data_IF_035514723737
#
_entry.id   IF_035514723737
#
_cell.length_a   1.000
_cell.length_b   1.000
_cell.length_c   1.000
_cell.angle_alpha   90.00
_cell.angle_beta   90.00
_cell.angle_gamma   90.00
#
_symmetry.space_group_name_H-M   'P 1'
#
loop_
_entity.id
_entity.type
_entity.pdbx_description
1 polymer ?
#
# COMPACT_ATOMS: atom_id res chain seq x y z
N UNK A 1 -0.60 -34.92 -3.44
CA UNK A 1 0.49 -34.51 -4.13
C UNK A 1 0.41 -32.89 -3.97
N UNK A 2 1.45 -32.18 -3.50
CA UNK A 2 1.84 -30.64 -3.60
C UNK A 2 1.30 -30.67 -4.74
N UNK A 3 0.27 -29.55 -4.80
CA UNK A 3 -0.37 -28.49 -6.03
C UNK A 3 1.03 -27.68 -6.77
N UNK A 4 1.36 -27.89 -7.93
CA UNK A 4 2.39 -26.85 -8.42
C UNK A 4 2.03 -25.59 -8.48
N UNK A 5 0.72 -25.34 -8.10
CA UNK A 5 0.39 -23.88 -8.37
C UNK A 5 0.24 -23.31 -6.83
N UNK A 6 1.12 -22.11 -7.17
CA UNK A 6 1.06 -20.80 -6.32
C UNK A 6 -0.36 -20.75 -5.54
N UNK A 7 -0.34 -20.24 -4.41
CA UNK A 7 -1.61 -20.15 -3.45
C UNK A 7 -1.80 -18.48 -3.90
N UNK A 8 -3.05 -18.17 -4.04
CA UNK A 8 -4.21 -17.25 -4.46
C UNK A 8 -2.95 -15.42 -4.12
N UNK A 9 -3.10 -15.22 -2.76
CA UNK A 9 -2.27 -14.40 -1.98
C UNK A 9 -0.80 -14.36 -2.65
N UNK A 10 -0.03 -15.23 -2.92
CA UNK A 10 1.40 -15.23 -3.34
C UNK A 10 1.27 -15.26 -4.85
N UNK A 11 0.11 -15.18 -5.72
CA UNK A 11 -0.21 -15.10 -6.96
C UNK A 11 -0.07 -13.49 -6.79
N UNK A 12 -1.22 -13.00 -6.30
CA UNK A 12 -1.67 -11.08 -6.19
C UNK A 12 -1.04 -10.77 -5.63
N UNK A 13 0.21 -11.15 -4.64
CA UNK A 13 1.31 -10.48 -4.10
C UNK A 13 2.67 -10.50 -4.88
N UNK A 14 2.91 -11.31 -5.95
CA UNK A 14 3.80 -11.57 -6.84
C UNK A 14 2.84 -10.36 -8.22
N UNK A 15 2.04 -9.72 -8.03
CA UNK A 15 1.04 -8.90 -9.21
C UNK A 15 1.83 -7.37 -8.71
N UNK A 16 1.43 -7.46 -7.37
CA UNK A 16 1.68 -6.21 -6.70
C UNK A 16 2.86 -5.76 -6.48
N UNK A 17 3.94 -7.16 -6.64
CA UNK A 17 5.15 -6.78 -6.89
C UNK A 17 5.86 -6.50 -8.11
N UNK A 18 5.30 -7.02 -9.48
CA UNK A 18 5.65 -5.94 -10.45
C UNK A 18 5.08 -4.48 -10.91
N UNK A 19 3.73 -4.32 -9.94
CA UNK A 19 3.16 -3.24 -10.15
C UNK A 19 4.39 -2.40 -8.96
N UNK A 20 4.47 -2.56 -7.82
CA UNK A 20 5.37 -1.62 -7.44
C UNK A 20 7.05 -1.25 -8.11
N UNK A 21 7.41 -2.27 -9.31
CA UNK A 21 8.52 -1.79 -10.14
C UNK A 21 8.15 -0.46 -11.02
N UNK A 22 7.32 -0.11 -10.68
CA UNK A 22 6.80 1.52 -11.52
C UNK A 22 6.77 2.48 -10.21
N UNK A 23 7.47 2.23 -9.38
CA UNK A 23 7.37 3.30 -7.90
C UNK A 23 8.41 4.24 -8.31
N UNK A 24 7.86 5.44 -7.87
CA UNK A 24 9.19 6.50 -8.14
C UNK A 24 9.37 7.51 -6.74
N UNK A 25 9.43 6.42 -5.93
CA UNK A 25 9.48 6.66 -4.25
C UNK A 25 11.28 6.45 -4.24
N UNK A 26 12.12 7.30 -2.81
CA UNK A 26 13.77 7.23 -3.42
C UNK A 26 13.51 5.81 -2.26
N UNK A 27 13.20 6.44 -1.01
CA UNK A 27 12.84 5.33 -0.01
C UNK A 27 12.04 3.87 -0.09
N UNK A 28 10.92 3.32 -0.66
CA UNK A 28 10.42 2.22 -1.02
C UNK A 28 9.88 2.39 -2.18
N UNK A 29 9.68 1.49 -2.68
CA UNK A 29 8.77 0.53 -3.66
C UNK A 29 7.84 -0.67 -3.78
N UNK A 30 6.52 0.40 -3.31
CA UNK A 30 5.47 0.15 -3.27
C UNK A 30 4.37 -0.58 -4.48
N UNK A 31 3.83 -1.53 -3.97
CA UNK A 31 3.08 -1.76 -5.15
C UNK A 31 1.53 -2.28 -4.41
N UNK A 32 0.08 -1.97 -4.86
CA UNK A 32 -0.78 -2.31 -4.26
C UNK A 32 -1.65 -2.86 -5.40
N UNK A 33 -2.50 -3.53 -5.55
CA UNK A 33 -3.57 -3.99 -6.50
C UNK A 33 -5.18 -4.68 -5.19
N UNK A 34 -6.40 -4.22 -6.11
CA UNK A 34 -7.70 -4.82 -5.74
C UNK A 34 -8.35 -5.82 -6.23
N UNK A 35 -8.72 -6.66 -5.51
CA UNK A 35 -9.20 -7.55 -6.12
C UNK A 35 -10.32 -8.16 -5.59
N UNK A 36 -11.35 -8.65 -6.68
CA UNK A 36 -12.82 -8.55 -5.87
C UNK A 36 -13.44 -9.81 -6.86
N UNK A 37 -13.90 -10.98 -6.36
CA UNK A 37 -14.58 -11.69 -6.70
C UNK A 37 -13.46 -12.88 -7.88
N UNK A 38 -12.01 -12.48 -7.17
CA UNK A 38 -11.04 -13.55 -7.99
C UNK A 38 -10.27 -12.36 -9.38
N UNK A 39 -11.18 -11.54 -9.31
CA UNK A 39 -10.69 -10.37 -10.61
C UNK A 39 -9.91 -9.17 -9.74
N UNK A 40 -8.71 -8.81 -10.62
CA UNK A 40 -7.66 -7.57 -10.39
C UNK A 40 -9.02 -6.56 -11.24
N UNK A 41 -9.32 -5.70 -10.11
CA UNK A 41 -10.30 -4.15 -10.06
C UNK A 41 -9.21 -2.97 -10.26
N UNK A 42 -8.15 -2.92 -9.65
CA UNK A 42 -7.20 -1.83 -9.92
C UNK A 42 -6.00 -2.15 -9.17
N UNK A 43 -5.05 -1.03 -9.76
CA UNK A 43 -3.25 -1.35 -9.49
C UNK A 43 -3.22 0.33 -8.71
N UNK A 44 -2.24 0.66 -8.03
CA UNK A 44 -1.58 1.21 -7.89
C UNK A 44 -0.01 1.30 -7.15
N UNK A 45 0.62 2.10 -7.35
CA UNK A 45 2.23 2.12 -6.97
C UNK A 45 2.38 3.50 -6.12
N UNK A 46 3.74 3.32 -5.64
CA UNK A 46 3.36 4.69 -4.63
C UNK A 46 4.85 6.04 -5.97
N UNK A 47 3.82 6.86 -6.04
CA UNK A 47 3.87 7.42 -7.37
C UNK A 47 4.13 9.15 -6.74
N UNK A 48 4.04 9.88 -7.78
CA UNK A 48 3.76 11.69 -7.97
C UNK A 48 2.18 11.29 -8.34
N UNK A 49 1.32 12.72 -8.31
CA UNK A 49 -0.02 12.66 -8.55
C UNK A 49 0.37 12.61 -10.12
N UNK A 50 -0.78 12.60 -11.01
CA UNK A 50 -0.59 12.53 -12.63
C UNK A 50 -0.10 13.81 -13.22
N UNK A 51 0.95 14.17 -14.13
CA UNK A 51 1.01 14.91 -14.56
C UNK A 51 1.89 16.20 -14.08
N UNK A 52 2.75 15.34 -12.90
CA UNK A 52 3.28 16.58 -11.93
C UNK A 52 4.84 15.65 -11.87
N UNK A 53 5.83 16.36 -11.64
CA UNK A 53 7.32 16.03 -11.57
C UNK A 53 7.36 14.93 -10.52
N UNK A 54 7.92 13.75 -10.41
CA UNK A 54 7.96 12.64 -9.50
C UNK A 54 9.53 13.35 -8.97
N UNK A 55 9.77 12.35 -7.46
CA UNK A 55 11.22 12.54 -7.10
C UNK A 55 12.11 11.83 -8.00
N UNK A 56 12.13 10.97 -8.45
CA UNK A 56 12.97 10.38 -9.34
C UNK A 56 13.17 11.88 -10.82
N UNK A 57 12.34 12.83 -11.24
CA UNK A 57 12.51 13.50 -12.09
C UNK A 57 13.22 15.01 -11.55
N UNK A 58 13.42 14.89 -9.78
CA UNK A 58 13.97 15.66 -9.57
C UNK A 58 15.15 15.25 -8.47
N UNK A 59 15.44 14.07 -8.88
CA UNK A 59 16.78 13.93 -8.28
C UNK A 59 16.73 13.46 -6.59
N UNK A 60 15.92 13.93 -6.22
CA UNK A 60 15.87 13.64 -4.10
C UNK A 60 14.63 13.44 -4.25
N UNK A 61 14.61 12.87 -2.53
CA UNK A 61 13.33 13.30 -1.70
C UNK A 61 13.59 14.00 -1.18
N UNK A 62 12.25 14.78 -1.21
CA UNK A 62 11.89 16.06 0.29
C UNK A 62 12.06 15.80 0.94
N UNK A 63 11.59 14.99 1.87
CA UNK A 63 11.77 14.52 3.25
C UNK A 63 12.64 14.23 3.89
N UNK A 64 13.90 13.23 2.79
CA UNK A 64 14.72 13.42 3.00
C UNK A 64 15.94 14.27 3.19
N UNK A 65 15.92 15.44 2.20
CA UNK A 65 16.46 16.55 1.99
C UNK A 65 16.14 17.58 3.40
N UNK A 66 14.77 17.47 3.67
CA UNK A 66 14.50 18.09 4.80
C UNK A 66 14.67 17.24 6.59
N UNK A 67 15.64 16.15 6.39
CA UNK A 67 15.90 15.22 7.69
C UNK A 67 14.34 14.22 8.39
N UNK A 68 13.46 14.27 7.41
CA UNK A 68 12.10 13.69 8.75
C UNK A 68 12.32 12.31 7.96
N UNK A 69 11.94 11.78 9.46
CA UNK A 69 12.26 10.28 9.78
C UNK A 69 11.00 9.20 8.94
N UNK A 70 11.23 8.58 8.94
CA UNK A 70 9.87 7.39 7.66
C UNK A 70 8.89 7.53 9.01
N UNK A 71 7.92 7.37 8.44
CA UNK A 71 6.83 7.36 8.77
C UNK A 71 6.01 8.81 8.97
N UNK A 72 6.37 9.92 9.08
CA UNK A 72 6.49 11.31 9.43
C UNK A 72 5.93 12.10 8.35
N UNK A 73 5.33 13.10 8.44
CA UNK A 73 5.19 14.59 7.59
C UNK A 73 4.74 14.00 5.96
N UNK A 74 4.36 13.11 6.12
CA UNK A 74 2.95 12.26 4.77
C UNK A 74 2.96 13.67 4.24
N UNK A 75 2.25 14.87 4.10
CA UNK A 75 1.88 16.01 3.49
C UNK A 75 2.87 16.61 2.94
N UNK A 76 4.55 16.55 3.35
CA UNK A 76 4.84 17.02 2.34
C UNK A 76 5.61 16.30 1.34
N UNK A 77 5.27 14.62 1.20
CA UNK A 77 5.30 14.04 0.41
C UNK A 77 5.00 13.68 -1.10
N UNK A 78 5.93 14.00 -2.03
CA UNK A 78 5.56 14.20 -3.66
C UNK A 78 4.93 12.96 -4.07
N UNK A 79 5.08 11.37 -3.45
CA UNK A 79 4.28 10.35 -3.51
C UNK A 79 3.09 10.21 -2.77
N UNK A 80 2.34 10.11 -3.88
CA UNK A 80 0.81 9.60 -3.58
C UNK A 80 1.18 7.68 -2.84
N UNK A 81 0.44 7.39 -2.00
CA UNK A 81 0.75 5.96 -1.68
C UNK A 81 0.05 4.93 -2.60
N UNK A 82 0.79 3.44 -2.85
CA UNK A 82 0.22 3.00 -3.64
C UNK A 82 -1.23 2.51 -3.46
N UNK A 83 -1.73 2.59 -1.98
CA UNK A 83 -3.06 2.23 -1.81
C UNK A 83 -3.96 3.07 -1.90
N UNK A 84 -3.27 4.21 -2.01
CA UNK A 84 -4.47 5.17 -2.57
C UNK A 84 -4.38 5.57 -3.30
N UNK A 85 -3.10 5.02 -4.94
CA UNK A 85 -3.45 5.46 -5.93
C UNK A 85 -4.16 4.33 -6.68
N UNK A 86 -4.50 2.73 -5.99
CA UNK A 86 -5.28 1.77 -6.27
C UNK A 86 -6.73 2.48 -6.11
N UNK A 87 -6.98 2.88 -5.11
CA UNK A 87 -8.62 3.92 -4.65
C UNK A 87 -8.94 4.47 -5.89
N UNK A 88 -7.31 5.36 -6.06
CA UNK A 88 -8.00 6.33 -6.88
C UNK A 88 -8.07 6.14 -8.80
N UNK A 89 -7.72 4.83 -9.26
CA UNK A 89 -7.72 4.38 -9.83
C UNK A 89 -8.81 3.57 -10.17
N UNK A 90 -9.45 3.07 -9.15
CA UNK A 90 -10.92 2.33 -9.42
C UNK A 90 -12.03 3.55 -9.46
N UNK A 91 -12.05 4.48 -8.49
CA UNK A 91 -12.83 5.48 -8.68
C UNK A 91 -13.11 5.94 -10.48
N UNK A 92 -11.96 6.29 -11.02
CA UNK A 92 -11.15 6.64 -12.15
C UNK A 92 -12.22 5.69 -13.16
N UNK A 93 -12.08 4.97 -12.88
CA UNK A 93 -12.93 4.03 -13.87
C UNK A 93 -14.02 3.68 -13.49
N UNK A 94 -14.64 4.29 -12.79
CA UNK A 94 -16.03 4.15 -11.88
C UNK A 94 -16.07 2.95 -11.75
N UNK A 95 -15.43 1.95 -11.06
CA UNK A 95 -15.41 -0.01 -10.24
C UNK A 95 -15.86 0.60 -8.87
N UNK A 96 -16.74 -0.14 -8.60
CA UNK A 96 -16.67 -0.25 -7.28
C UNK A 96 -15.78 -0.65 -6.55
N UNK A 97 -15.39 -0.60 -5.14
CA UNK A 97 -14.63 -1.57 -4.84
C UNK A 97 -14.88 -2.23 -3.40
N UNK A 98 -16.50 -2.04 -3.15
CA UNK A 98 -16.68 -2.61 -1.98
C UNK A 98 -16.99 -4.37 -1.89
N UNK A 99 -16.56 -4.48 -0.59
CA UNK A 99 -16.32 -5.98 -0.74
C UNK A 99 -14.74 -6.59 -1.50
N UNK A 100 -14.15 -5.59 -1.56
CA UNK A 100 -12.53 -6.28 -2.16
C UNK A 100 -12.15 -6.70 -1.14
N UNK A 101 -10.95 -7.16 -1.71
CA UNK A 101 -9.82 -7.11 -0.93
C UNK A 101 -8.06 -6.52 -1.19
N UNK A 102 -7.53 -5.91 -0.24
CA UNK A 102 -6.16 -5.11 -1.30
C UNK A 102 -4.53 -5.81 -0.59
N UNK A 103 -4.02 -6.02 -1.66
CA UNK A 103 -3.23 -6.52 -1.69
C UNK A 103 -1.68 -5.61 -1.92
N UNK A 104 -0.87 -5.79 -0.90
CA UNK A 104 0.05 -4.63 -1.14
C UNK A 104 1.84 -5.24 -0.83
N UNK A 105 2.30 -5.44 -1.78
CA UNK A 105 3.74 -5.50 -1.51
C UNK A 105 4.91 -4.47 -1.45
N UNK A 106 5.61 -4.76 -0.95
CA UNK A 106 6.77 -3.72 -0.40
C UNK A 106 8.37 -4.31 -0.43
N UNK A 107 9.51 -3.14 -0.63
CA UNK A 107 10.62 -3.51 -0.15
C UNK A 107 11.49 -2.07 -0.61
N UNK A 108 12.46 -2.01 -0.17
CA UNK A 108 13.16 -0.67 -0.06
C UNK A 108 13.78 -0.84 -1.43
N UNK A 109 13.40 0.29 -2.00
CA UNK A 109 14.02 0.83 -3.80
C UNK A 109 15.87 0.80 -3.45
N UNK A 110 16.73 0.48 -3.02
CA UNK A 110 18.27 0.60 -2.89
C UNK A 110 18.87 -0.75 -2.97
N UNK A 111 18.57 -1.56 -2.67
CA UNK A 111 18.74 -2.81 -3.02
C UNK A 111 18.02 -3.89 -2.79
N UNK A 112 16.40 -3.65 -2.81
CA UNK A 112 15.28 -4.43 -2.93
C UNK A 112 15.12 -5.52 -1.71
N UNK A 113 15.28 -5.21 -0.41
CA UNK A 113 15.24 -6.51 0.81
C UNK A 113 13.95 -5.50 1.23
N UNK A 114 13.18 -6.73 1.58
CA UNK A 114 11.48 -6.74 1.69
C UNK A 114 11.46 -5.99 3.08
N UNK A 115 10.44 -5.52 3.20
CA UNK A 115 9.76 -4.73 4.18
C UNK A 115 8.24 -5.13 4.77
N UNK A 116 8.19 -4.73 5.55
CA UNK A 116 6.45 -4.82 6.31
C UNK A 116 5.60 -3.33 5.28
N UNK A 117 4.82 -4.04 4.21
CA UNK A 117 4.16 -3.16 3.63
C UNK A 117 2.54 -3.29 4.16
N UNK A 118 2.54 -2.77 5.49
CA UNK A 118 1.64 -2.34 5.88
C UNK A 118 1.12 -0.93 5.89
N UNK A 119 -0.51 -0.69 5.87
CA UNK A 119 -0.63 0.43 5.24
C UNK A 119 -0.73 1.34 6.73
N UNK A 120 -0.54 2.51 6.12
CA UNK A 120 -0.20 3.64 7.35
C UNK A 120 -1.72 4.49 7.96
N UNK A 121 -1.51 4.77 8.70
CA UNK A 121 -2.86 5.85 9.63
C UNK A 121 -3.28 6.35 8.53
N UNK A 122 -2.98 7.07 7.01
CA UNK A 122 -3.87 7.92 6.22
C UNK A 122 -4.69 6.50 5.29
N UNK A 123 -3.82 5.59 4.74
CA UNK A 123 -4.63 4.58 4.10
C UNK A 123 -5.77 4.11 4.64
N UNK A 124 -5.29 3.49 5.79
CA UNK A 124 -6.47 2.93 6.61
C UNK A 124 -7.78 3.09 6.77
N UNK A 125 -7.67 4.83 7.05
CA UNK A 125 -8.87 5.57 6.82
C UNK A 125 -9.71 5.51 5.24
N UNK A 126 -8.63 5.45 4.24
CA UNK A 126 -9.17 5.60 2.87
C UNK A 126 -9.59 3.77 2.82
N UNK A 127 -9.36 2.69 3.20
CA UNK A 127 -9.16 1.43 3.06
C UNK A 127 -10.59 1.30 3.69
N UNK A 128 -10.94 1.64 4.78
CA UNK A 128 -12.05 1.57 5.38
C UNK A 128 -13.38 2.31 4.82
N UNK A 129 -13.14 3.19 4.53
CA UNK A 129 -14.02 4.03 3.67
C UNK A 129 -14.27 3.96 2.14
N UNK A 130 -13.40 2.76 1.55
CA UNK A 130 -13.73 2.61 0.37
C UNK A 130 -14.51 1.10 0.35
N UNK A 131 -14.70 0.88 1.72
CA UNK A 131 -15.54 -0.70 1.90
C UNK A 131 -14.61 -1.93 1.42
N UNK A 132 -13.65 -2.11 1.48
CA UNK A 132 -12.25 -2.81 1.53
C UNK A 132 -12.56 -3.96 2.65
N UNK A 133 -12.24 -5.65 2.85
CA UNK A 133 -12.92 -6.32 4.00
C UNK A 133 -11.73 -6.79 3.98
N UNK A 134 -10.46 -6.64 3.50
CA UNK A 134 -9.30 -7.48 4.01
C UNK A 134 -8.26 -6.81 3.40
N UNK A 135 -6.98 -6.92 4.10
CA UNK A 135 -5.40 -6.37 3.30
C UNK A 135 -4.32 -7.27 3.78
N UNK A 136 -3.66 -8.21 2.65
CA UNK A 136 -3.18 -8.72 2.56
C UNK A 136 -1.76 -8.20 2.37
N UNK A 137 -0.88 -8.27 3.20
CA UNK A 137 0.50 -7.68 3.15
C UNK A 137 1.88 -8.71 3.27
N UNK A 138 2.56 -8.28 2.27
CA UNK A 138 4.14 -8.89 2.62
C UNK A 138 4.92 -8.50 3.52
N UNK A 139 5.50 -9.09 4.13
CA UNK A 139 6.54 -9.13 5.43
C UNK A 139 7.97 -8.76 5.08
N UNK A 140 8.70 -8.50 6.36
CA UNK A 140 10.27 -8.70 6.20
C UNK A 140 10.72 -10.42 5.85
N UNK A 141 9.79 -11.00 6.49
CA UNK A 141 10.57 -12.35 6.45
C UNK A 141 9.75 -12.84 4.70
N UNK A 142 9.10 -12.41 3.94
CA UNK A 142 8.87 -12.39 2.69
C UNK A 142 7.87 -13.20 2.85
N UNK A 143 6.96 -13.60 3.56
CA UNK A 143 5.43 -13.95 4.07
C UNK A 143 4.67 -13.29 4.11
N UNK A 144 3.04 -13.52 4.15
CA UNK A 144 1.83 -12.40 3.80
C UNK A 144 1.41 -12.81 5.19
N UNK A 145 0.58 -11.43 5.56
CA UNK A 145 0.08 -10.99 6.66
C UNK A 145 -1.25 -10.78 6.41
N UNK A 146 -2.61 -11.20 6.40
CA UNK A 146 -3.18 -10.74 6.65
C UNK A 146 -4.29 -10.23 7.67
N UNK A 147 -5.04 -8.45 7.28
CA UNK A 147 -5.46 -7.76 8.31
C UNK A 147 -7.09 -7.66 8.23
N UNK A 148 -8.37 -7.75 8.90
CA UNK A 148 -9.51 -7.83 8.44
C UNK A 148 -9.57 -6.41 9.13
N UNK A 149 -10.31 -5.58 7.94
CA UNK A 149 -10.57 -3.65 7.83
C UNK A 149 -11.79 -3.83 9.12
N UNK A 150 -12.74 -4.82 9.38
CA UNK A 150 -13.44 -4.68 10.39
C UNK A 150 -13.10 -4.52 11.45
N UNK A 151 -11.66 -4.92 12.16
CA UNK A 151 -11.05 -4.83 13.25
C UNK A 151 -10.20 -3.57 13.77
N UNK A 152 -9.45 -2.83 12.41
CA UNK A 152 -9.60 -1.76 12.78
C UNK A 152 -10.71 -0.23 13.00
N UNK A 153 -11.66 -0.60 12.56
CA UNK A 153 -12.74 -0.28 12.18
C UNK A 153 -13.92 -0.11 13.74
N UNK A 154 -13.41 -1.40 14.34
CA UNK A 154 -13.72 -1.80 15.86
C UNK A 154 -13.11 -1.02 16.70
N UNK A 155 -11.87 -1.35 16.37
CA UNK A 155 -10.50 -0.60 17.54
C UNK A 155 -10.59 0.82 17.44
N UNK A 156 -11.01 1.64 16.71
CA UNK A 156 -11.05 3.15 16.31
C UNK A 156 -12.30 3.55 17.10
N UNK A 157 -13.55 2.56 17.03
CA UNK A 157 -14.77 2.90 17.63
C UNK A 157 -14.89 2.77 19.09
N UNK A 158 -13.52 1.81 19.68
CA UNK A 158 -13.68 1.45 21.23
C UNK A 158 -12.67 2.39 21.85
N UNK A 159 -11.62 2.67 21.10
CA UNK A 159 -10.39 3.05 21.95
C UNK A 159 -10.12 4.37 21.34
N UNK A 160 -9.41 5.21 21.80
CA UNK A 160 -8.13 6.61 21.23
C UNK A 160 -7.40 5.98 20.16
N UNK A 161 -7.44 6.46 19.15
CA UNK A 161 -6.81 6.66 17.68
C UNK A 161 -5.40 6.84 18.04
N UNK A 162 -4.79 7.54 19.01
CA UNK A 162 -3.74 7.96 19.45
C UNK A 162 -2.79 6.81 20.12
N UNK A 163 -4.00 5.56 20.16
CA UNK A 163 -2.99 4.44 20.69
C UNK A 163 -2.20 3.58 19.78
N UNK A 164 -2.90 4.01 18.07
CA UNK A 164 -2.35 3.23 16.95
C UNK A 164 -1.07 4.52 16.72
N UNK A 165 -0.40 4.97 17.37
CA UNK A 165 0.62 5.97 16.87
C UNK A 165 2.19 4.73 16.85
N UNK A 166 2.02 3.68 17.59
CA UNK A 166 3.39 2.76 17.40
C UNK A 166 3.26 2.01 16.20
N UNK A 167 2.71 2.28 15.17
CA UNK A 167 2.49 1.95 13.46
C UNK A 167 3.33 2.79 12.71
N UNK A 168 3.50 3.95 13.30
CA UNK A 168 4.87 4.94 12.32
C UNK A 168 5.82 4.57 12.76
N UNK A 169 6.67 3.79 13.80
CA UNK A 169 7.87 3.58 13.84
C UNK A 169 8.59 2.78 12.94
#
# INVERSE_FOLDING_TARGET
>A
MNSPRVSKEDYYLGIAREVSRRSTCWRRSIGALIVRDDQIISTGYVGAPRKTRDSVDHGFCLRDRLGIPHGQRYELCRSVHAEQNAIINAARAGVSLLGGDMYIFGQETSDGRPVNAFPCFICKKMIINAGLVRVISSTVEAQSLVFLVDDWARAWREGDILDDQRQYG
#
